data_IF_575273846631
#
_entry.id   IF_575273846631
#
_cell.length_a   1.000
_cell.length_b   1.000
_cell.length_c   1.000
_cell.angle_alpha   90.00
_cell.angle_beta   90.00
_cell.angle_gamma   90.00
#
_symmetry.space_group_name_H-M   'P 1'
#
loop_
_entity.id
_entity.type
_entity.pdbx_description
1 polymer ?
#
# COMPACT_ATOMS: atom_id res chain seq x y z
N UNK A 1 34.54 47.70 -81.02
CA UNK A 1 35.89 48.18 -80.65
C UNK A 1 35.65 48.14 -78.92
N UNK A 2 35.87 47.20 -77.97
CA UNK A 2 35.92 47.14 -76.81
C UNK A 2 36.92 48.67 -76.30
N UNK A 3 36.74 48.87 -74.84
CA UNK A 3 37.26 48.29 -73.36
C UNK A 3 35.87 48.57 -72.75
N UNK A 4 35.78 47.52 -71.68
CA UNK A 4 36.22 46.97 -70.67
C UNK A 4 37.14 47.58 -69.62
N UNK A 5 36.49 47.40 -68.49
CA UNK A 5 37.88 47.49 -67.05
C UNK A 5 37.01 46.81 -65.81
N UNK A 6 36.61 45.70 -65.47
CA UNK A 6 36.42 45.18 -64.39
C UNK A 6 37.12 45.18 -63.10
N UNK A 7 37.38 45.40 -61.99
CA UNK A 7 37.67 44.26 -60.85
C UNK A 7 36.63 43.36 -60.02
N UNK A 8 37.32 42.71 -59.99
CA UNK A 8 36.82 41.30 -59.39
C UNK A 8 37.13 41.89 -57.00
N UNK A 9 36.39 41.49 -56.56
CA UNK A 9 36.57 41.05 -55.21
C UNK A 9 35.57 40.15 -54.69
N UNK A 10 35.81 38.83 -54.36
CA UNK A 10 35.30 37.92 -53.47
C UNK A 10 36.44 38.15 -52.16
N UNK A 11 35.36 37.39 -50.96
CA UNK A 11 34.72 37.33 -50.31
C UNK A 11 34.71 37.72 -49.08
N UNK A 12 33.29 37.58 -48.02
CA UNK A 12 34.11 36.21 -47.27
C UNK A 12 32.23 35.19 -47.18
N UNK A 13 32.50 34.10 -47.41
CA UNK A 13 30.62 32.96 -46.90
C UNK A 13 31.48 32.70 -45.44
N UNK A 14 30.79 33.82 -44.64
CA UNK A 14 30.70 32.63 -43.46
C UNK A 14 29.52 32.16 -42.80
N UNK A 15 29.78 31.22 -42.36
CA UNK A 15 28.56 30.38 -41.86
C UNK A 15 28.15 30.50 -40.18
N UNK A 16 27.00 31.17 -40.18
CA UNK A 16 26.67 30.89 -39.07
C UNK A 16 25.95 30.16 -38.42
N UNK A 17 26.51 28.94 -38.18
CA UNK A 17 26.23 28.10 -36.85
C UNK A 17 25.90 28.27 -35.73
N UNK A 18 24.69 28.61 -35.50
CA UNK A 18 24.22 28.97 -34.49
C UNK A 18 23.89 27.15 -33.61
N UNK A 19 24.57 26.89 -32.90
CA UNK A 19 24.08 25.72 -32.02
C UNK A 19 23.30 26.43 -30.39
N UNK A 20 22.13 25.98 -30.93
CA UNK A 20 21.19 26.20 -30.00
C UNK A 20 21.25 25.16 -28.64
N UNK A 21 22.40 25.26 -28.10
CA UNK A 21 22.25 24.46 -27.01
C UNK A 21 21.76 26.02 -25.62
N UNK A 22 20.58 25.11 -25.67
CA UNK A 22 19.34 25.66 -24.29
C UNK A 22 19.75 24.30 -23.19
N UNK A 23 20.66 25.08 -22.46
CA UNK A 23 20.56 24.01 -20.89
C UNK A 23 19.60 24.32 -20.63
N UNK A 24 18.48 23.45 -20.45
CA UNK A 24 17.32 23.36 -19.97
C UNK A 24 17.55 22.62 -18.44
N UNK A 25 18.43 23.91 -17.45
CA UNK A 25 18.38 23.42 -16.57
C UNK A 25 17.10 23.46 -15.48
N UNK A 26 16.08 21.91 -15.54
CA UNK A 26 14.88 22.32 -15.17
C UNK A 26 15.86 21.75 -13.25
N UNK A 27 15.54 22.09 -12.29
CA UNK A 27 15.87 22.08 -11.07
C UNK A 27 15.12 20.27 -11.02
N UNK A 28 15.85 19.47 -10.69
CA UNK A 28 15.46 18.41 -10.18
C UNK A 28 15.35 18.81 -9.26
N UNK A 29 13.34 18.65 -8.26
CA UNK A 29 12.80 18.93 -7.56
C UNK A 29 13.54 17.17 -6.44
N UNK A 30 14.26 17.70 -5.61
CA UNK A 30 14.52 16.76 -4.91
C UNK A 30 13.30 16.37 -3.78
N UNK A 31 12.49 15.65 -4.04
CA UNK A 31 11.37 15.40 -3.35
C UNK A 31 12.44 14.46 -2.21
N UNK A 32 12.08 15.68 -0.65
CA UNK A 32 13.03 14.84 0.30
C UNK A 32 11.78 13.65 0.25
N UNK A 33 12.05 12.45 -0.14
CA UNK A 33 11.24 11.03 0.82
C UNK A 33 12.00 11.04 2.09
N UNK A 34 11.51 12.60 2.88
CA UNK A 34 11.67 11.92 4.51
C UNK A 34 10.36 10.51 4.41
N UNK A 35 11.15 9.49 4.67
CA UNK A 35 9.79 8.27 5.23
C UNK A 35 10.33 8.84 6.71
N UNK A 36 9.39 9.14 7.73
CA UNK A 36 9.69 8.87 8.86
C UNK A 36 9.43 8.08 9.73
N UNK A 37 9.91 6.06 8.89
CA UNK A 37 9.81 5.03 10.00
C UNK A 37 10.51 4.86 10.48
N UNK A 38 11.82 5.23 11.51
CA UNK A 38 12.54 4.46 12.38
C UNK A 38 11.64 3.73 12.89
N UNK A 39 11.32 2.50 12.66
CA UNK A 39 11.22 1.64 14.04
C UNK A 39 12.00 1.02 13.91
N UNK A 40 12.43 -0.07 15.17
CA UNK A 40 13.82 -1.15 14.96
C UNK A 40 13.02 -2.26 14.07
N UNK A 41 13.45 -2.55 13.06
CA UNK A 41 13.20 -3.81 12.68
C UNK A 41 13.60 -4.95 13.69
N UNK A 42 12.37 -5.23 13.95
CA UNK A 42 12.99 -6.79 15.12
C UNK A 42 12.42 -7.95 14.43
N UNK A 43 13.31 -8.29 13.52
CA UNK A 43 13.45 -9.49 12.81
C UNK A 43 12.97 -10.69 14.28
N UNK A 44 11.78 -10.94 13.90
CA UNK A 44 11.52 -12.47 14.76
C UNK A 44 12.33 -13.82 14.42
N UNK A 45 13.79 -14.08 15.26
CA UNK A 45 13.96 -15.22 15.09
C UNK A 45 13.32 -16.25 15.31
N UNK A 46 13.02 -16.92 14.14
CA UNK A 46 11.92 -17.98 14.09
C UNK A 46 12.82 -19.28 15.19
N UNK A 47 12.91 -19.61 16.44
CA UNK A 47 13.30 -20.69 16.84
C UNK A 47 12.24 -20.80 18.20
N UNK A 48 12.02 -22.28 17.46
CA UNK A 48 10.93 -23.22 17.89
C UNK A 48 11.14 -23.18 19.61
N UNK A 49 10.78 -22.57 20.74
CA UNK A 49 10.76 -22.86 21.55
C UNK A 49 10.01 -21.96 22.66
N UNK A 50 9.10 -22.71 23.18
CA UNK A 50 7.88 -22.41 24.38
C UNK A 50 8.02 -21.15 24.69
N UNK A 51 7.13 -20.40 25.03
CA UNK A 51 6.17 -18.90 25.54
C UNK A 51 6.81 -17.76 24.81
N UNK A 52 6.01 -18.05 23.46
CA UNK A 52 5.41 -16.87 22.91
C UNK A 52 3.77 -16.57 23.58
N UNK A 53 4.45 -15.67 24.87
CA UNK A 53 3.14 -15.23 25.53
C UNK A 53 2.26 -13.75 24.59
N UNK A 54 0.98 -14.34 24.36
CA UNK A 54 0.12 -13.21 24.39
C UNK A 54 0.79 -11.41 23.74
N UNK A 55 1.43 -11.45 23.16
CA UNK A 55 2.38 -9.90 22.57
C UNK A 55 1.66 -10.00 21.09
N UNK A 56 1.57 -8.35 20.79
CA UNK A 56 1.26 -8.25 19.51
C UNK A 56 2.01 -9.00 18.84
N UNK A 57 2.26 -8.86 17.59
CA UNK A 57 3.20 -9.34 16.00
C UNK A 57 2.90 -8.01 15.45
N UNK A 58 3.51 -7.03 15.19
CA UNK A 58 4.14 -5.91 14.75
C UNK A 58 3.77 -5.92 13.29
N UNK A 59 3.20 -5.64 12.07
CA UNK A 59 3.58 -5.90 10.84
C UNK A 59 3.59 -4.01 10.34
N UNK A 60 4.32 -4.29 9.57
CA UNK A 60 4.73 -2.58 9.02
C UNK A 60 3.51 -2.65 7.26
N UNK A 61 2.84 -1.84 7.21
CA UNK A 61 1.65 -2.03 6.42
C UNK A 61 3.01 -2.69 4.74
N UNK A 62 4.07 -2.25 4.84
CA UNK A 62 4.61 -2.70 3.60
C UNK A 62 4.99 -4.14 3.31
N UNK A 63 4.55 -4.96 4.60
CA UNK A 63 4.75 -6.43 4.38
C UNK A 63 3.44 -6.90 3.48
N UNK A 64 2.33 -6.55 3.91
CA UNK A 64 0.60 -6.61 3.21
C UNK A 64 0.76 -5.99 2.11
N UNK A 65 2.02 -5.53 1.21
CA UNK A 65 2.15 -5.30 -0.34
C UNK A 65 2.70 -6.13 -0.49
N UNK A 66 3.25 -7.46 -0.38
CA UNK A 66 4.53 -8.12 -1.09
C UNK A 66 3.91 -9.90 -0.92
N UNK A 67 4.14 -10.13 -1.79
CA UNK A 67 3.88 -11.89 -1.74
C UNK A 67 4.87 -12.39 -0.63
N UNK A 68 6.26 -12.14 -0.28
CA UNK A 68 7.07 -12.17 1.30
C UNK A 68 6.17 -12.32 1.78
N UNK A 69 5.42 -10.59 2.35
CA UNK A 69 4.95 -10.88 3.39
C UNK A 69 3.44 -11.63 4.00
N UNK A 70 2.41 -11.44 2.66
CA UNK A 70 1.44 -12.58 2.60
C UNK A 70 1.93 -14.05 3.15
N UNK A 71 2.99 -14.39 2.42
CA UNK A 71 3.81 -15.82 2.86
C UNK A 71 3.86 -15.97 4.32
N UNK A 72 4.62 -14.82 5.21
CA UNK A 72 4.91 -14.32 6.50
C UNK A 72 3.46 -15.14 7.36
N UNK A 73 2.60 -13.79 6.71
CA UNK A 73 1.29 -13.77 7.42
C UNK A 73 0.46 -14.94 7.40
N UNK A 74 0.47 -15.97 6.11
CA UNK A 74 -0.09 -17.05 5.61
C UNK A 74 0.63 -17.96 6.83
N UNK A 75 1.70 -18.21 6.84
CA UNK A 75 2.66 -19.03 7.67
C UNK A 75 2.47 -18.74 9.64
N UNK A 76 1.66 -17.47 9.92
CA UNK A 76 1.72 -17.27 11.08
C UNK A 76 0.18 -17.69 11.43
N UNK A 77 -0.94 -16.90 10.56
CA UNK A 77 -2.37 -17.23 10.73
C UNK A 77 -2.20 -18.54 11.13
N UNK A 78 -1.61 -19.75 10.11
CA UNK A 78 -2.34 -21.17 10.06
C UNK A 78 -1.78 -22.00 11.72
N UNK A 79 -0.45 -21.24 12.28
CA UNK A 79 -0.31 -21.85 13.70
C UNK A 79 -1.17 -21.78 15.00
N UNK A 80 -2.51 -21.02 14.74
CA UNK A 80 -2.99 -21.30 15.74
C UNK A 80 -4.42 -19.93 15.45
N UNK A 81 -5.01 -19.74 16.58
CA UNK A 81 -6.43 -18.73 16.27
C UNK A 81 -5.70 -17.46 16.55
N UNK A 82 -5.99 -16.54 15.26
CA UNK A 82 -5.29 -14.66 15.90
C UNK A 82 -6.74 -14.16 15.62
N UNK A 83 -6.65 -13.05 16.61
CA UNK A 83 -7.55 -11.62 16.33
C UNK A 83 -6.06 -10.36 15.80
N UNK A 84 -7.08 -9.54 15.27
CA UNK A 84 -6.47 -8.46 14.12
C UNK A 84 -6.80 -7.47 14.94
N UNK A 85 -5.88 -6.58 14.94
CA UNK A 85 -5.98 -5.10 15.42
C UNK A 85 -5.39 -3.94 14.29
N UNK A 86 -6.76 -2.66 14.59
CA UNK A 86 -6.17 -1.71 13.61
C UNK A 86 -6.16 -0.90 14.22
N UNK A 87 -5.06 -0.11 14.49
CA UNK A 87 -5.24 1.62 14.69
C UNK A 87 -5.50 2.36 13.67
N UNK A 88 -5.84 3.28 13.91
CA UNK A 88 -6.09 4.71 12.77
C UNK A 88 -5.92 5.99 13.50
N UNK A 89 -5.02 7.32 12.85
CA UNK A 89 -5.00 8.42 13.26
C UNK A 89 -5.46 9.11 12.33
N UNK A 90 -5.63 10.65 12.36
CA UNK A 90 -6.25 11.03 11.27
C UNK A 90 -5.25 12.46 11.55
N UNK A 91 -5.13 13.41 10.56
CA UNK A 91 -4.11 14.86 10.58
C UNK A 91 -4.56 15.81 11.63
N UNK A 92 -5.71 15.91 12.31
CA UNK A 92 -6.12 16.13 13.48
C UNK A 92 -5.40 15.67 14.53
N UNK A 93 -5.00 14.07 14.67
CA UNK A 93 -4.68 13.67 16.01
C UNK A 93 -5.49 12.81 16.39
N UNK A 94 -6.65 13.04 16.14
CA UNK A 94 -7.93 11.60 16.26
C UNK A 94 -7.52 10.52 16.10
N UNK A 95 -7.59 9.95 16.88
CA UNK A 95 -7.37 8.27 16.94
C UNK A 95 -8.77 7.48 16.96
N UNK A 96 -8.95 6.62 16.17
CA UNK A 96 -9.60 5.26 16.44
C UNK A 96 -9.35 4.01 16.04
N UNK A 97 -9.92 3.15 16.41
CA UNK A 97 -9.18 1.34 16.14
C UNK A 97 -10.19 0.40 15.36
N UNK A 98 -10.02 -0.80 14.84
CA UNK A 98 -11.26 -1.83 14.68
C UNK A 98 -10.47 -2.85 15.34
N UNK A 99 -10.64 -3.84 15.55
CA UNK A 99 -10.10 -4.95 16.33
C UNK A 99 -11.67 -6.07 15.78
N UNK A 100 -11.00 -7.13 15.33
CA UNK A 100 -11.21 -8.52 14.96
C UNK A 100 -11.23 -9.66 15.27
N UNK A 101 -11.80 -10.44 16.03
CA UNK A 101 -11.66 -11.42 17.17
C UNK A 101 -11.34 -12.47 16.25
N UNK A 102 -11.54 -12.60 15.12
CA UNK A 102 -10.78 -13.87 14.09
C UNK A 102 -9.86 -13.25 12.63
N UNK A 103 -8.75 -13.60 12.78
CA UNK A 103 -8.15 -13.01 12.00
C UNK A 103 -7.41 -13.91 11.03
N UNK A 104 -7.03 -14.05 9.50
CA UNK A 104 -6.16 -15.50 9.23
C UNK A 104 -6.76 -15.27 7.56
N UNK A 105 -4.98 -15.35 7.11
CA UNK A 105 -4.69 -15.33 5.23
C UNK A 105 -4.66 -16.99 4.98
N UNK A 106 -5.56 -17.38 3.93
CA UNK A 106 -5.06 -18.68 3.14
C UNK A 106 -5.12 -19.59 3.95
N UNK A 107 -6.21 -19.90 5.13
CA UNK A 107 -6.52 -20.53 6.26
C UNK A 107 -6.40 -22.09 5.81
N UNK A 108 -7.07 -22.71 5.18
CA UNK A 108 -7.27 -23.47 4.14
C UNK A 108 -6.49 -24.08 2.66
N UNK A 109 -6.19 -23.01 2.70
CA UNK A 109 -5.32 -22.94 1.29
C UNK A 109 -4.38 -24.12 0.81
N UNK A 110 -4.24 -25.07 0.23
CA UNK A 110 -3.09 -26.17 0.27
C UNK A 110 -1.67 -25.50 -0.22
N UNK A 111 -2.53 -24.42 -1.67
CA UNK A 111 -1.06 -23.76 -2.47
C UNK A 111 -1.90 -21.98 -2.14
N UNK A 112 -1.27 -21.37 -1.31
CA UNK A 112 -1.43 -19.68 -0.44
C UNK A 112 -1.10 -18.97 -1.81
N UNK A 113 -0.07 -19.52 -2.41
CA UNK A 113 0.52 -18.61 -3.78
C UNK A 113 -1.18 -18.55 -4.84
N UNK A 114 -1.36 -19.73 -5.27
CA UNK A 114 -1.97 -19.95 -6.11
C UNK A 114 -3.62 -19.44 -5.73
N UNK A 115 -3.87 -19.98 -4.55
CA UNK A 115 -5.43 -19.54 -4.16
C UNK A 115 -5.53 -18.33 -3.89
N UNK A 116 -4.31 -17.23 -3.83
CA UNK A 116 -4.46 -16.12 -4.03
C UNK A 116 -4.40 -14.91 -2.39
N UNK A 117 -4.44 -15.62 -1.55
CA UNK A 117 -3.74 -15.73 -0.12
C UNK A 117 -5.72 -15.07 0.42
N UNK A 118 -6.59 -15.84 0.69
CA UNK A 118 -7.92 -15.65 0.83
C UNK A 118 -8.28 -15.05 2.12
N UNK A 119 -8.35 -13.63 2.52
CA UNK A 119 -8.47 -12.86 4.11
C UNK A 119 -10.15 -13.83 4.59
N UNK A 120 -9.63 -14.70 5.75
CA UNK A 120 -10.84 -14.48 7.06
C UNK A 120 -10.44 -13.61 8.17
N UNK A 121 -11.74 -12.67 8.21
CA UNK A 121 -11.78 -12.23 9.25
C UNK A 121 -13.61 -11.98 10.26
N UNK A 122 -13.34 -11.93 11.10
CA UNK A 122 -14.61 -11.82 11.53
C UNK A 122 -14.92 -11.13 12.91
N UNK A 123 -16.10 -11.17 13.75
CA UNK A 123 -16.34 -10.63 15.36
C UNK A 123 -15.57 -9.27 15.16
N UNK A 124 -15.69 -8.74 14.62
CA UNK A 124 -15.63 -7.16 15.07
C UNK A 124 -16.05 -6.49 16.12
N UNK A 125 -15.38 -5.43 16.48
CA UNK A 125 -15.31 -4.99 18.06
C UNK A 125 -14.92 -3.16 17.35
N UNK A 126 -14.79 -1.90 18.23
CA UNK A 126 -13.77 -0.80 17.83
C UNK A 126 -15.04 0.37 18.09
N UNK A 127 -14.21 1.36 17.73
CA UNK A 127 -14.88 2.74 17.51
C UNK A 127 -14.50 3.52 16.01
N UNK A 128 -13.82 2.40 15.25
CA UNK A 128 -13.53 3.08 14.17
C UNK A 128 -14.61 3.03 12.61
N UNK A 129 -15.37 2.46 13.10
CA UNK A 129 -16.64 1.40 12.37
C UNK A 129 -15.94 0.57 11.65
N UNK A 130 -17.03 -0.47 11.25
CA UNK A 130 -16.35 -1.97 9.82
C UNK A 130 -16.11 -0.99 9.28
N UNK A 131 -15.03 -1.29 8.26
CA UNK A 131 -14.57 -1.28 7.08
C UNK A 131 -13.98 -2.57 6.19
N UNK A 132 -14.03 -3.76 7.11
CA UNK A 132 -13.23 -4.67 6.58
C UNK A 132 -13.95 -6.05 6.51
N UNK A 133 -15.44 -6.67 6.92
CA UNK A 133 -16.00 -7.36 7.14
C UNK A 133 -16.35 -7.95 5.56
N UNK A 134 -16.79 -7.02 4.89
CA UNK A 134 -17.11 -6.88 3.22
C UNK A 134 -16.34 -7.75 2.61
N UNK A 135 -14.95 -7.47 2.85
CA UNK A 135 -13.66 -8.46 2.37
C UNK A 135 -13.43 -9.61 2.98
N UNK A 136 -14.08 -9.89 3.83
CA UNK A 136 -13.89 -11.57 4.17
C UNK A 136 -14.34 -13.39 2.87
N UNK A 137 -13.10 -13.82 2.36
CA UNK A 137 -13.44 -14.33 1.97
C UNK A 137 -12.45 -14.05 0.47
N UNK A 138 -11.87 -12.68 0.41
CA UNK A 138 -11.81 -12.10 -0.87
C UNK A 138 -10.60 -12.42 -1.05
N UNK A 139 -9.91 -13.60 -2.61
CA UNK A 139 -8.63 -12.97 -2.21
C UNK A 139 -7.97 -11.62 -2.53
N UNK A 140 -6.77 -11.78 -2.61
CA UNK A 140 -5.44 -10.52 -2.49
C UNK A 140 -5.55 -9.86 -3.82
N UNK A 141 -5.97 -8.65 -4.25
CA UNK A 141 -5.78 -8.58 -5.35
C UNK A 141 -4.06 -7.27 -5.82
N UNK A 142 -3.64 -7.45 -6.55
CA UNK A 142 -2.51 -5.96 -7.02
C UNK A 142 -2.84 -5.82 -8.51
N UNK A 143 -1.74 -4.95 -8.35
CA UNK A 143 -2.01 -4.37 -10.31
C UNK A 143 -1.44 -5.37 -11.31
N UNK A 144 -0.77 -5.98 -10.92
CA UNK A 144 -0.53 -7.16 -12.01
C UNK A 144 -1.11 -8.68 -11.68
N UNK A 145 -2.00 -8.59 -10.80
CA UNK A 145 -2.63 -9.64 -10.45
C UNK A 145 -4.04 -9.61 -10.02
N UNK A 146 -4.71 -9.53 -10.68
CA UNK A 146 -6.81 -9.70 -10.24
C UNK A 146 -7.06 -11.23 -9.95
N UNK A 147 -7.83 -10.75 -8.76
CA UNK A 147 -8.36 -11.65 -8.24
C UNK A 147 -9.28 -11.47 -7.63
N UNK A 148 -9.93 -10.10 -8.13
CA UNK A 148 -11.24 -9.15 -7.51
C UNK A 148 -12.30 -9.61 -7.87
N UNK A 149 -13.59 -8.86 -8.07
CA UNK A 149 -15.31 -9.29 -8.71
C UNK A 149 -15.67 -8.07 -8.86
N UNK A 150 -14.70 -6.80 -9.68
CA UNK A 150 -14.92 -6.08 -10.41
C UNK A 150 -14.67 -6.11 -11.90
N UNK A 151 -15.17 -5.84 -12.61
CA UNK A 151 -14.95 -5.83 -13.95
C UNK A 151 -13.80 -5.37 -14.90
N UNK A 152 -13.47 -4.45 -13.71
CA UNK A 152 -11.41 -3.48 -13.52
C UNK A 152 -11.08 -3.97 -12.67
N UNK A 153 -9.40 -4.09 -12.80
CA UNK A 153 -8.69 -4.41 -11.70
C UNK A 153 -8.56 -3.49 -10.40
N UNK A 154 -9.46 -3.41 -9.43
CA UNK A 154 -9.36 -2.70 -8.19
C UNK A 154 -8.34 -2.21 -7.62
N UNK A 155 -6.54 -2.67 -7.50
CA UNK A 155 -5.62 -2.45 -6.97
C UNK A 155 -5.17 -1.10 -8.14
N UNK A 156 -5.04 -1.79 -9.30
CA UNK A 156 -5.21 -0.78 -10.42
C UNK A 156 -6.16 1.13 -10.40
N UNK A 157 -6.82 0.77 -10.52
CA UNK A 157 -7.69 2.05 -9.77
C UNK A 157 -7.85 2.94 -8.62
N UNK A 158 -7.79 1.83 -7.29
CA UNK A 158 -7.46 2.99 -6.20
C UNK A 158 -6.06 3.02 -5.60
N UNK A 159 -5.18 2.52 -6.64
CA UNK A 159 -3.52 2.83 -6.30
C UNK A 159 -3.46 2.25 -4.72
N UNK A 160 -3.46 0.60 -5.06
CA UNK A 160 -2.99 -0.27 -3.63
C UNK A 160 -3.24 -1.78 -4.20
N UNK A 161 -2.80 -2.28 -2.85
CA UNK A 161 -3.06 -3.36 -3.12
C UNK A 161 -4.13 -4.52 -1.89
N UNK A 162 -4.78 -5.01 -1.96
CA UNK A 162 -5.98 -5.15 -0.83
C UNK A 162 -6.82 -6.44 -0.95
N UNK A 163 -7.89 -7.09 -0.49
CA UNK A 163 -8.65 -8.25 -0.39
C UNK A 163 -9.40 -7.16 -1.29
N UNK A 164 -9.83 -7.02 -2.25
CA UNK A 164 -10.36 -6.06 -2.97
C UNK A 164 -11.71 -7.18 -3.32
N UNK A 165 -12.98 -6.44 -3.44
CA UNK A 165 -14.39 -6.93 -3.48
C UNK A 165 -14.83 -6.96 -4.49
N UNK A 166 -15.55 -5.50 -4.99
CA UNK A 166 -16.01 -4.32 -5.94
C UNK A 166 -16.25 -3.21 -5.35
N UNK A 167 -15.63 -2.45 -4.91
CA UNK A 167 -13.89 -2.81 -4.34
C UNK A 167 -13.62 -2.79 -3.27
N UNK A 168 -13.79 -1.71 -2.41
CA UNK A 168 -13.47 -1.35 -0.99
C UNK A 168 -14.29 -1.07 -0.53
N UNK A 169 -14.26 -1.11 1.51
CA UNK A 169 -14.78 -0.45 2.18
C UNK A 169 -13.52 0.12 3.20
N UNK A 170 -11.83 -0.74 3.06
CA UNK A 170 -11.36 -0.25 3.64
C UNK A 170 -10.20 -0.36 2.40
N UNK A 171 -8.86 1.22 2.27
CA UNK A 171 -8.01 1.12 1.49
C UNK A 171 -6.72 1.35 1.94
N UNK A 172 -6.11 0.78 2.90
CA UNK A 172 -5.17 0.86 3.96
C UNK A 172 -3.44 0.99 2.99
N UNK A 173 -3.49 0.32 2.42
CA UNK A 173 -2.40 0.08 1.28
C UNK A 173 -2.59 1.28 -0.05
N UNK A 174 -3.44 2.10 0.21
CA UNK A 174 -3.63 2.89 -0.97
C UNK A 174 -2.84 3.88 -0.66
N UNK A 175 -2.82 5.35 -2.09
CA UNK A 175 -1.70 6.40 -1.92
C UNK A 175 -1.56 7.11 -0.63
N UNK A 176 -0.51 7.61 -0.22
CA UNK A 176 -0.51 8.59 1.17
C UNK A 176 -0.77 9.81 0.46
N UNK A 177 -2.27 10.87 1.19
CA UNK A 177 -2.33 11.92 0.06
C UNK A 177 -2.96 12.67 1.00
N UNK A 178 -2.10 12.47 2.26
CA UNK A 178 -2.18 13.58 3.56
C UNK A 178 -3.67 14.43 3.56
N UNK A 179 -4.42 13.70 4.13
CA UNK A 179 -6.16 13.63 4.66
C UNK A 179 -6.84 14.18 3.62
N UNK A 180 -7.82 14.95 3.81
CA UNK A 180 -8.89 15.34 2.13
C UNK A 180 -8.12 15.50 1.16
N UNK A 181 -8.83 14.57 0.41
CA UNK A 181 -8.13 14.82 -1.23
C UNK A 181 -9.29 15.03 -2.60
N UNK A 182 -8.79 14.55 -3.45
CA UNK A 182 -10.31 14.94 -4.59
C UNK A 182 -10.50 13.92 -5.34
N UNK A 183 -9.43 12.85 -5.50
CA UNK A 183 -9.80 11.89 -5.92
C UNK A 183 -10.70 10.74 -5.05
N UNK A 184 -11.07 9.74 -5.52
CA UNK A 184 -12.36 8.88 -4.95
C UNK A 184 -11.47 8.07 -4.53
N UNK A 185 -11.67 7.34 -3.40
CA UNK A 185 -11.28 6.34 -2.68
C UNK A 185 -9.54 5.48 -2.68
N UNK A 186 -9.07 6.36 -3.45
CA UNK A 186 -7.36 5.57 -3.81
C UNK A 186 -6.38 6.41 -2.60
N UNK A 187 -6.66 6.85 -1.50
CA UNK A 187 -5.72 6.92 -0.60
C UNK A 187 -6.06 6.03 0.62
N UNK A 188 -5.11 6.34 2.02
CA UNK A 188 -5.20 5.42 2.92
C UNK A 188 -6.91 5.14 3.34
N UNK A 189 -7.64 5.07 3.18
CA UNK A 189 -8.68 4.81 3.31
C UNK A 189 -9.83 3.95 4.84
N UNK A 190 -10.32 4.71 5.37
CA UNK A 190 -10.90 3.53 6.33
C UNK A 190 -12.82 4.29 6.07
N UNK A 191 -13.39 3.84 5.27
CA UNK A 191 -14.55 4.67 5.26
C UNK A 191 -15.68 5.04 6.01
N UNK A 192 -15.50 3.95 6.86
CA UNK A 192 -17.08 3.90 8.13
C UNK A 192 -16.38 5.09 9.53
N UNK A 193 -15.35 5.36 9.37
CA UNK A 193 -14.14 6.34 9.92
C UNK A 193 -14.53 7.93 9.37
N UNK A 194 -13.84 7.92 8.29
CA UNK A 194 -13.38 9.42 7.56
C UNK A 194 -13.96 8.96 6.30
N UNK A 195 -14.75 8.39 5.53
CA UNK A 195 -15.59 8.24 4.55
C UNK A 195 -14.41 8.18 3.07
N UNK A 196 -14.90 8.32 1.91
CA UNK A 196 -14.08 7.84 1.12
C UNK A 196 -12.78 9.43 0.15
N UNK A 197 -12.61 9.88 0.68
CA UNK A 197 -12.16 11.21 0.41
C UNK A 197 -11.11 11.82 1.34
N UNK A 198 -10.67 10.81 2.26
CA UNK A 198 -9.79 11.45 3.53
C UNK A 198 -8.69 10.63 3.57
N UNK A 199 -7.19 10.44 3.23
CA UNK A 199 -6.61 9.72 3.69
C UNK A 199 -5.87 9.69 5.27
N UNK A 200 -5.67 8.79 5.67
CA UNK A 200 -5.16 9.20 6.83
C UNK A 200 -4.02 8.90 7.31
N UNK A 201 -3.64 9.69 8.41
CA UNK A 201 -2.01 10.10 8.68
C UNK A 201 -1.06 8.84 8.91
N UNK A 202 -1.82 7.76 9.53
CA UNK A 202 -1.17 6.62 10.08
C UNK A 202 -2.19 5.72 10.12
N UNK A 203 -1.55 4.49 10.00
CA UNK A 203 -2.89 3.23 10.08
C UNK A 203 -1.50 2.00 10.43
N UNK A 204 -1.60 1.50 11.41
CA UNK A 204 -0.87 0.12 11.87
C UNK A 204 -2.03 -1.20 12.08
N UNK A 205 -1.38 -2.02 11.16
CA UNK A 205 -1.90 -3.45 11.14
C UNK A 205 -1.39 -4.07 12.25
N UNK A 206 -1.58 -5.17 13.40
CA UNK A 206 -0.99 -5.84 14.33
C UNK A 206 -1.85 -7.25 14.33
N UNK A 207 -1.36 -8.60 14.23
CA UNK A 207 -1.82 -9.36 15.45
C UNK A 207 -1.85 -10.01 16.43
N UNK A 208 -2.43 -10.77 17.10
CA UNK A 208 -1.79 -11.50 18.67
C UNK A 208 -2.89 -12.83 18.49
N UNK A 209 -2.31 -13.36 19.16
CA UNK A 209 -2.92 -15.22 19.19
C UNK A 209 -4.07 -14.94 20.22
N UNK A 210 -5.24 -15.48 19.79
CA UNK A 210 -6.31 -15.25 21.21
C UNK A 210 -6.17 -16.90 21.86
N UNK A 211 -6.29 -16.74 22.95
CA UNK A 211 -6.67 -17.88 23.92
C UNK A 211 -7.09 -18.84 23.48
N UNK A 212 -6.75 -20.28 23.00
CA UNK A 212 -7.38 -21.17 22.73
C UNK A 212 -8.47 -21.41 24.32
N UNK A 213 -9.40 -21.45 24.71
CA UNK A 213 -10.39 -22.10 25.92
C UNK A 213 -10.01 -23.54 25.96
N UNK A 214 -8.97 -23.62 26.21
CA UNK A 214 -8.73 -25.45 26.47
C UNK A 214 -8.59 -25.52 28.25
N UNK A 215 -10.24 -24.88 28.57
CA UNK A 215 -10.32 -25.34 30.10
C UNK A 215 -11.61 -24.53 30.11
N UNK A 216 -12.76 -26.21 29.58
CA UNK A 216 -13.93 -26.18 30.01
C UNK A 216 -13.55 -27.92 29.99
#
# INVERSE_FOLDING_TARGET
MHPSVRPSVRPPIHPSIHPSIHPSIHPSIHHPSIHPSIHPSIHPSIHPSNFQKLQPIYFSLSYFLSSAGLKQIHALSVQGNYELRIDLEDFENSTAYAQYGTFGVGLFSVDPDDDGYPLTVGDYSGNAGDSLLKHNGMKFTTKDRDNDHSENNCASFYHGAWWYRNCHTSNLNGQYLRGQHTSYADGIEWSSWTGWQYSLKFSEMKIRPTRDLENK
#
